data_IF_826892275734
#
_entry.id   IF_826892275734
#
_cell.length_a   1.000
_cell.length_b   1.000
_cell.length_c   1.000
_cell.angle_alpha   90.00
_cell.angle_beta   90.00
_cell.angle_gamma   90.00
#
_symmetry.space_group_name_H-M   'P 1'
#
loop_
_entity.id
_entity.type
_entity.pdbx_description
1 polymer ?
#
# COMPACT_ATOMS: atom_id res chain seq x y z
N UNK A 1 -17.44 17.25 18.92
CA UNK A 1 -17.22 16.78 17.41
C UNK A 1 -15.52 16.00 17.36
N UNK A 2 -15.22 15.12 17.54
CA UNK A 2 -13.98 14.11 17.02
C UNK A 2 -13.54 14.81 15.54
N UNK A 3 -12.87 15.55 15.29
CA UNK A 3 -12.40 16.00 14.00
C UNK A 3 -11.39 14.84 13.67
N UNK A 4 -12.06 14.14 12.96
CA UNK A 4 -11.00 12.99 12.60
C UNK A 4 -10.17 13.33 10.99
N UNK A 5 -9.00 13.90 12.13
CA UNK A 5 -7.87 14.10 11.19
C UNK A 5 -7.21 12.64 9.85
N UNK A 6 -7.27 13.09 8.50
CA UNK A 6 -6.73 12.09 7.89
C UNK A 6 -5.41 11.60 8.16
N UNK A 7 -4.62 10.40 8.51
CA UNK A 7 -3.75 9.87 8.87
C UNK A 7 -2.67 9.82 7.62
N UNK A 8 -2.53 10.82 7.04
CA UNK A 8 -1.68 11.33 5.85
C UNK A 8 -0.56 10.20 5.84
N UNK A 9 -0.04 9.67 7.23
CA UNK A 9 1.14 8.59 7.57
C UNK A 9 0.76 7.40 6.82
N UNK A 10 0.06 7.24 7.00
CA UNK A 10 -0.84 6.11 6.38
C UNK A 10 -1.28 5.86 4.73
N UNK A 11 -1.37 6.74 4.28
CA UNK A 11 -1.31 7.20 2.66
C UNK A 11 0.19 7.09 1.79
N UNK A 12 1.28 7.55 3.12
CA UNK A 12 3.05 7.55 2.39
C UNK A 12 3.25 5.99 2.64
N UNK A 13 2.73 5.43 3.86
CA UNK A 13 3.41 3.52 3.94
C UNK A 13 2.50 3.63 3.16
N UNK A 14 1.48 3.39 2.20
CA UNK A 14 0.64 2.51 1.46
C UNK A 14 1.55 2.90 0.08
N UNK A 15 2.22 4.18 -0.22
CA UNK A 15 2.90 4.81 -1.97
C UNK A 15 4.65 4.04 -1.59
N UNK A 16 4.51 3.84 -0.35
CA UNK A 16 6.45 3.63 -0.39
C UNK A 16 6.00 1.90 -0.29
N UNK A 17 5.21 1.10 0.08
CA UNK A 17 5.22 -0.11 0.52
C UNK A 17 4.69 -1.30 -1.12
N UNK A 18 3.81 0.00 -2.10
CA UNK A 18 3.79 -0.83 -3.16
C UNK A 18 4.75 -0.01 -4.43
N UNK A 19 5.79 1.03 -4.22
CA UNK A 19 7.20 0.67 -4.78
C UNK A 19 7.94 -0.04 -3.90
N UNK A 20 8.12 -0.81 -3.03
CA UNK A 20 8.95 -1.71 -2.97
C UNK A 20 8.33 -3.09 -3.32
N UNK A 21 6.79 -3.00 -3.51
CA UNK A 21 6.51 -4.05 -4.18
C UNK A 21 6.79 -4.40 -5.55
N UNK A 22 6.73 -3.29 -6.57
CA UNK A 22 7.16 -3.07 -7.89
C UNK A 22 8.92 -3.83 -7.78
N UNK A 23 9.57 -3.11 -7.09
CA UNK A 23 11.35 -3.94 -6.71
C UNK A 23 10.79 -5.36 -6.18
N UNK A 24 10.01 -5.87 -5.08
CA UNK A 24 10.12 -7.53 -5.20
C UNK A 24 9.61 -7.65 -5.83
N UNK A 25 8.64 -7.20 -7.16
CA UNK A 25 8.49 -8.34 -8.27
C UNK A 25 9.58 -8.01 -9.32
N UNK A 26 10.64 -7.25 -9.49
CA UNK A 26 11.84 -7.63 -10.35
C UNK A 26 12.39 -8.32 -10.05
N UNK A 27 12.37 -8.66 -8.47
CA UNK A 27 13.62 -9.49 -7.86
C UNK A 27 12.78 -11.02 -8.02
N UNK A 28 11.88 -11.25 -8.09
CA UNK A 28 11.18 -12.68 -8.36
C UNK A 28 11.60 -13.27 -9.96
N UNK A 29 12.18 -12.39 -10.55
CA UNK A 29 12.65 -12.67 -11.97
C UNK A 29 14.21 -13.32 -11.22
N UNK A 30 15.08 -12.85 -10.88
CA UNK A 30 15.85 -13.01 -10.30
C UNK A 30 16.05 -14.13 -8.80
N UNK A 31 15.23 -14.45 -8.35
CA UNK A 31 15.22 -15.62 -7.00
C UNK A 31 15.29 -16.87 -8.24
N UNK A 32 15.63 -17.80 -6.69
CA UNK A 32 15.71 -19.32 -7.21
C UNK A 32 14.14 -20.10 -7.06
N UNK A 33 13.16 -19.52 -6.57
CA UNK A 33 12.12 -20.23 -6.09
C UNK A 33 10.87 -19.63 -7.69
N UNK A 34 9.92 -20.36 -7.67
CA UNK A 34 8.69 -20.47 -8.58
C UNK A 34 8.14 -19.06 -8.85
N UNK A 35 8.16 -18.72 -10.85
CA UNK A 35 8.25 -17.41 -11.14
C UNK A 35 7.12 -17.07 -12.09
N UNK A 36 6.76 -16.62 -12.59
CA UNK A 36 5.94 -17.07 -14.08
C UNK A 36 7.14 -16.91 -15.10
N UNK A 37 8.35 -15.91 -15.06
CA UNK A 37 9.50 -16.16 -15.90
C UNK A 37 10.24 -16.14 -15.18
N UNK A 38 11.53 -16.71 -15.54
CA UNK A 38 13.09 -16.65 -14.84
C UNK A 38 14.16 -16.13 -15.50
N UNK A 39 15.04 -15.11 -14.56
CA UNK A 39 16.72 -15.33 -15.13
C UNK A 39 16.99 -16.19 -15.48
N UNK A 40 17.88 -16.55 -16.88
CA UNK A 40 19.46 -17.29 -16.56
C UNK A 40 19.80 -17.25 -15.57
N UNK A 41 20.07 -16.07 -15.13
CA UNK A 41 21.05 -15.48 -13.81
C UNK A 41 20.78 -15.89 -12.88
N UNK A 42 19.25 -16.68 -12.96
CA UNK A 42 18.41 -16.49 -11.11
C UNK A 42 19.10 -17.52 -10.08
N UNK A 43 19.00 -16.74 -9.06
CA UNK A 43 19.54 -17.72 -8.09
C UNK A 43 19.33 -17.05 -6.55
N UNK A 44 20.50 -17.46 -5.61
CA UNK A 44 19.94 -17.05 -3.93
C UNK A 44 20.65 -15.87 -3.82
N UNK A 45 21.04 -15.39 -4.47
CA UNK A 45 22.32 -13.60 -4.10
C UNK A 45 21.33 -12.31 -3.69
N UNK A 46 19.89 -12.69 -4.55
CA UNK A 46 18.68 -11.66 -3.65
C UNK A 46 18.08 -11.37 -2.84
N UNK A 47 17.66 -13.32 -2.52
CA UNK A 47 16.75 -13.65 -1.90
C UNK A 47 16.80 -13.16 0.11
N UNK A 48 17.85 -12.80 0.35
CA UNK A 48 17.88 -12.05 1.82
C UNK A 48 17.13 -10.95 1.79
N UNK A 49 17.39 -9.93 0.68
CA UNK A 49 16.73 -8.68 0.27
C UNK A 49 15.29 -9.13 0.29
N UNK A 50 14.45 -9.97 -0.13
CA UNK A 50 13.49 -10.42 -1.06
C UNK A 50 12.78 -11.05 0.16
N UNK A 51 13.70 -11.65 1.39
CA UNK A 51 12.76 -12.21 2.71
C UNK A 51 12.56 -10.79 3.62
N UNK A 52 13.37 -9.98 3.73
CA UNK A 52 13.33 -8.45 4.29
C UNK A 52 11.95 -7.84 4.12
N UNK A 53 11.86 -8.06 3.14
CA UNK A 53 9.84 -7.63 2.89
C UNK A 53 8.78 -8.65 2.54
N UNK A 54 8.64 -9.54 2.20
CA UNK A 54 8.00 -10.74 2.03
C UNK A 54 7.00 -10.94 2.93
N UNK A 55 7.67 -10.80 4.26
CA UNK A 55 7.03 -11.46 5.27
C UNK A 55 5.52 -10.36 6.04
N UNK A 56 6.01 -9.23 5.38
CA UNK A 56 5.03 -8.24 5.81
C UNK A 56 4.36 -6.95 4.90
N UNK A 57 5.07 -6.86 4.09
CA UNK A 57 4.46 -6.11 2.93
C UNK A 57 2.87 -6.27 2.53
N UNK A 58 2.14 -7.48 2.32
CA UNK A 58 0.63 -7.87 1.94
C UNK A 58 -0.18 -7.85 3.10
N UNK A 59 0.37 -7.87 4.21
CA UNK A 59 -0.67 -7.23 5.44
C UNK A 59 -0.14 -6.55 6.02
N UNK A 60 0.66 -5.57 5.41
CA UNK A 60 0.47 -3.72 5.71
C UNK A 60 -0.50 -3.35 4.85
N UNK A 61 -0.15 -3.79 3.95
CA UNK A 61 -1.54 -2.87 2.65
C UNK A 61 -3.38 -3.55 3.39
N UNK A 62 -3.43 -4.58 3.99
CA UNK A 62 -5.09 -5.29 4.19
C UNK A 62 -4.91 -3.99 5.80
N UNK A 63 -3.77 -4.18 6.32
CA UNK A 63 -4.54 -3.38 7.68
C UNK A 63 -4.38 -1.72 7.41
N UNK A 64 -3.94 -1.25 6.37
CA UNK A 64 -4.06 0.14 5.84
C UNK A 64 -5.13 -0.01 4.88
N UNK A 65 -5.67 -0.70 4.50
CA UNK A 65 -6.89 -0.57 4.20
C UNK A 65 -8.21 -1.03 5.21
N UNK A 66 -8.03 -1.98 6.02
CA UNK A 66 -8.72 -1.41 7.21
C UNK A 66 -9.12 -0.56 7.75
N UNK A 67 -7.83 0.04 8.09
CA UNK A 67 -7.97 1.82 8.29
C UNK A 67 -8.55 2.72 7.79
N UNK A 68 -8.28 2.61 6.00
CA UNK A 68 -8.90 3.58 5.47
C UNK A 68 -10.28 3.15 5.32
N UNK A 69 -10.96 1.65 5.38
CA UNK A 69 -12.87 1.74 5.67
C UNK A 69 -13.00 1.53 6.96
N UNK A 70 -12.52 2.14 7.98
CA UNK A 70 -12.98 2.22 9.21
C UNK A 70 -13.01 3.94 9.15
N UNK A 71 -12.48 4.57 8.36
CA UNK A 71 -12.48 6.26 8.19
C UNK A 71 -13.86 6.31 7.28
N UNK A 72 -13.84 5.44 6.07
CA UNK A 72 -15.20 5.58 5.04
C UNK A 72 -16.68 5.20 6.03
N UNK A 73 -16.42 4.55 7.10
CA UNK A 73 -17.84 4.21 7.73
C UNK A 73 -17.91 5.04 8.40
N UNK A 74 -17.05 5.46 8.83
CA UNK A 74 -17.35 7.12 9.72
C UNK A 74 -18.12 8.48 8.68
N UNK A 75 -18.42 7.97 7.40
CA UNK A 75 -18.75 9.36 6.78
C UNK A 75 -19.98 8.68 5.83
N UNK A 76 -20.13 7.39 5.70
CA UNK A 76 -21.30 6.91 4.73
C UNK A 76 -21.60 5.28 5.54
N UNK A 77 -22.91 5.13 4.84
CA UNK A 77 -23.95 4.54 5.45
C UNK A 77 -22.96 3.03 4.83
N UNK A 78 -23.30 1.82 5.83
CA UNK A 78 -22.39 0.65 5.17
C UNK A 78 -22.81 -0.14 3.82
N UNK A 79 -24.01 0.23 3.45
CA UNK A 79 -24.33 -0.28 2.19
C UNK A 79 -23.39 0.64 0.48
N UNK A 80 -24.05 1.98 1.18
CA UNK A 80 -23.26 2.70 0.11
C UNK A 80 -21.84 2.53 0.35
N UNK A 81 -20.93 2.13 1.73
CA UNK A 81 -19.70 1.93 1.28
C UNK A 81 -19.20 0.70 0.63
N UNK A 82 -20.23 -0.04 0.68
CA UNK A 82 -20.21 -1.53 0.33
C UNK A 82 -20.60 -1.29 -1.64
N UNK A 83 -21.15 -0.58 -1.91
CA UNK A 83 -21.67 -0.15 -3.73
C UNK A 83 -20.40 0.74 -4.36
N UNK A 84 -19.75 1.52 -3.37
CA UNK A 84 -18.89 1.93 -3.70
C UNK A 84 -17.52 1.00 -3.81
N UNK A 85 -17.31 0.20 -3.07
CA UNK A 85 -15.93 -0.21 -2.68
C UNK A 85 -15.68 -1.69 -3.78
N UNK A 86 -17.57 -2.25 -4.17
CA UNK A 86 -17.54 -3.10 -5.33
C UNK A 86 -17.62 -2.51 -6.53
N UNK A 87 -18.03 -1.56 -6.77
CA UNK A 87 -17.75 -0.65 -8.19
C UNK A 87 -16.10 -0.33 -8.25
N UNK A 88 -15.37 -0.07 -7.50
CA UNK A 88 -13.76 0.45 -7.59
C UNK A 88 -12.84 -0.87 -7.76
N UNK A 89 -13.33 -1.84 -6.98
CA UNK A 89 -12.47 -2.94 -6.66
C UNK A 89 -13.05 -3.98 -8.29
N UNK A 90 -14.10 -4.24 -8.08
CA UNK A 90 -14.77 -5.34 -9.43
C UNK A 90 -14.48 -5.05 -11.00
N UNK A 91 -14.67 -4.08 -10.99
CA UNK A 91 -14.76 -3.51 -12.29
C UNK A 91 -13.55 -3.55 -12.40
N UNK A 92 -12.06 -2.75 -12.09
CA UNK A 92 -10.60 -3.16 -12.23
C UNK A 92 -10.26 -4.80 -12.00
N UNK A 93 -10.77 -5.18 -11.60
CA UNK A 93 -10.56 -6.34 -11.37
C UNK A 93 -10.82 -7.66 -12.15
N UNK A 94 -12.18 -7.08 -13.12
CA UNK A 94 -12.56 -8.08 -14.02
C UNK A 94 -11.35 -7.74 -15.50
N UNK A 95 -11.81 -6.02 -15.66
CA UNK A 95 -10.48 -5.73 -16.45
C UNK A 95 -9.50 -6.11 -16.71
N UNK A 96 -8.61 -5.97 -15.38
CA UNK A 96 -7.07 -6.85 -14.71
C UNK A 96 -7.20 -8.36 -15.90
N UNK A 97 -7.89 -9.43 -15.24
CA UNK A 97 -8.55 -10.74 -15.53
C UNK A 97 -8.44 -11.05 -17.18
N UNK A 98 -9.43 -10.45 -17.67
CA UNK A 98 -9.54 -9.77 -19.47
C UNK A 98 -8.22 -9.90 -19.84
N UNK A 99 -7.61 -8.24 -19.27
CA UNK A 99 -6.70 -7.63 -20.33
C UNK A 99 -5.87 -7.04 -19.83
N UNK A 100 -5.26 -7.04 -18.79
CA UNK A 100 -4.16 -6.83 -18.11
C UNK A 100 -3.05 -8.23 -17.84
N UNK A 101 -3.64 -9.15 -17.18
CA UNK A 101 -3.25 -10.33 -16.73
C UNK A 101 -2.69 -11.49 -18.00
N UNK A 102 -3.99 -11.36 -18.84
CA UNK A 102 -3.31 -12.26 -20.06
C UNK A 102 -1.93 -12.57 -20.72
N UNK A 103 -1.79 -11.58 -20.78
CA UNK A 103 0.11 -11.12 -21.64
C UNK A 103 1.18 -11.74 -20.92
N UNK A 104 0.85 -11.76 -19.30
CA UNK A 104 1.78 -12.06 -18.14
C UNK A 104 1.51 -13.95 -18.12
N UNK A 105 0.33 -14.33 -18.11
CA UNK A 105 -0.18 -16.18 -18.27
C UNK A 105 0.47 -16.54 -19.28
N UNK A 106 0.46 -15.81 -20.44
CA UNK A 106 1.36 -16.39 -21.76
C UNK A 106 2.75 -16.43 -21.94
N UNK A 107 3.06 -15.34 -21.46
CA UNK A 107 4.30 -15.62 -21.49
C UNK A 107 4.69 -16.69 -19.99
N UNK A 108 4.45 -17.08 -18.88
CA UNK A 108 4.56 -18.34 -18.42
C UNK A 108 3.89 -19.44 -19.11
N UNK A 109 3.62 -19.43 -19.79
CA UNK A 109 3.24 -21.14 -20.66
C UNK A 109 4.09 -21.06 -21.34
N UNK A 110 4.65 -19.86 -22.37
CA UNK A 110 5.68 -20.23 -23.45
C UNK A 110 6.66 -20.73 -22.64
N UNK A 111 7.04 -20.33 -21.43
CA UNK A 111 8.51 -20.50 -20.02
C UNK A 111 8.58 -21.66 -20.12
N UNK A 112 7.43 -22.06 -19.08
CA UNK A 112 6.74 -23.44 -18.29
C UNK A 112 6.26 -24.23 -18.83
N UNK A 113 5.94 -24.45 -20.16
CA UNK A 113 5.34 -25.79 -20.24
C UNK A 113 5.50 -25.48 -22.22
N UNK A 114 6.25 -24.76 -22.37
CA UNK A 114 7.09 -24.56 -23.82
C UNK A 114 5.99 -24.13 -24.85
N UNK A 115 4.82 -23.58 -25.04
CA UNK A 115 3.89 -23.57 -25.87
C UNK A 115 4.28 -22.53 -27.12
N UNK A 116 4.26 -23.13 -27.80
CA UNK A 116 4.23 -22.83 -29.33
C UNK A 116 3.19 -21.48 -30.07
N UNK A 117 1.91 -21.78 -29.62
CA UNK A 117 1.07 -21.02 -30.19
C UNK A 117 0.94 -19.52 -30.28
N UNK A 118 0.18 -18.45 -30.67
CA UNK A 118 0.67 -17.45 -30.79
C UNK A 118 -0.64 -16.48 -29.50
N UNK A 119 -0.32 -15.49 -29.15
CA UNK A 119 -0.89 -15.10 -28.42
C UNK A 119 -2.67 -15.13 -28.50
N UNK A 120 -3.06 -15.09 -30.00
CA UNK A 120 -4.25 -14.90 -30.19
C UNK A 120 -4.88 -15.66 -30.01
N UNK A 121 -4.26 -16.95 -30.43
CA UNK A 121 -4.97 -18.98 -29.53
C UNK A 121 -4.61 -19.30 -28.22
N UNK A 122 -3.58 -18.57 -27.41
CA UNK A 122 -3.40 -18.47 -26.16
C UNK A 122 -4.81 -17.97 -25.76
N UNK A 123 -5.32 -16.84 -26.17
CA UNK A 123 -6.57 -15.61 -25.58
C UNK A 123 -7.75 -16.44 -25.76
N UNK A 124 -7.92 -17.52 -26.98
CA UNK A 124 -9.08 -18.25 -26.80
C UNK A 124 -9.17 -19.07 -25.92
N UNK A 125 -7.92 -20.16 -25.91
CA UNK A 125 -7.72 -20.50 -24.65
C UNK A 125 -8.49 -20.55 -23.57
N UNK A 126 -7.47 -19.44 -23.33
CA UNK A 126 -7.66 -18.56 -21.76
C UNK A 126 -9.06 -18.02 -21.28
N UNK A 127 -9.72 -17.80 -22.65
CA UNK A 127 -11.10 -16.93 -22.27
C UNK A 127 -12.42 -18.37 -22.64
N UNK A 128 -12.06 -19.44 -22.87
CA UNK A 128 -12.70 -21.02 -22.86
C UNK A 128 -11.91 -21.53 -21.78
N UNK A 129 -11.18 -20.97 -20.99
CA UNK A 129 -11.32 -21.50 -19.83
C UNK A 129 -10.48 -22.99 -19.91
N UNK A 130 -9.31 -23.63 -20.77
CA UNK A 130 -8.91 -24.46 -20.69
C UNK A 130 -7.78 -24.61 -19.53
N UNK A 131 -7.65 -25.95 -19.10
CA UNK A 131 -7.22 -26.55 -18.31
C UNK A 131 -5.52 -27.45 -18.47
N UNK A 132 -5.72 -27.37 -19.91
CA UNK A 132 -4.01 -29.18 -20.17
C UNK A 132 -2.83 -27.92 -20.11
N UNK A 133 -2.78 -26.77 -19.42
CA UNK A 133 -1.34 -25.70 -18.89
C UNK A 133 -0.87 -26.03 -17.72
N UNK A 134 -0.44 -27.70 -17.80
CA UNK A 134 0.16 -27.84 -16.67
C UNK A 134 1.58 -28.87 -16.87
N UNK A 135 2.39 -28.05 -15.43
CA UNK A 135 3.93 -28.67 -15.28
C UNK A 135 3.75 -29.32 -14.07
N UNK A 136 3.68 -30.76 -14.48
CA UNK A 136 3.17 -31.76 -13.51
C UNK A 136 1.96 -31.77 -13.01
N UNK A 137 1.67 -31.84 -11.49
CA UNK A 137 0.36 -31.51 -10.58
C UNK A 137 0.47 -29.99 -10.73
N UNK A 138 1.18 -29.28 -11.28
CA UNK A 138 1.30 -27.44 -11.61
C UNK A 138 0.28 -27.16 -12.47
N UNK A 139 -1.31 -26.99 -12.69
CA UNK A 139 -1.88 -26.72 -13.92
C UNK A 139 -2.40 -25.14 -13.26
N UNK A 140 -2.10 -24.54 -14.63
CA UNK A 140 -2.96 -22.68 -14.68
C UNK A 140 -4.33 -22.90 -14.74
N UNK A 141 -4.69 -22.30 -13.98
CA UNK A 141 -5.87 -22.11 -14.11
C UNK A 141 -6.53 -20.77 -14.38
N UNK A 142 -7.35 -20.86 -15.34
CA UNK A 142 -7.56 -19.72 -16.39
C UNK A 142 -9.22 -19.42 -16.36
N UNK A 143 -9.38 -18.23 -16.29
CA UNK A 143 -9.04 -16.97 -16.66
C UNK A 143 -8.61 -16.84 -15.34
N UNK A 144 -7.30 -16.14 -15.06
CA UNK A 144 -6.40 -16.13 -13.77
C UNK A 144 -6.60 -14.34 -13.67
N UNK A 145 -6.50 -13.74 -12.40
CA UNK A 145 -6.03 -12.58 -11.43
C UNK A 145 -4.31 -13.00 -11.19
N UNK A 146 -4.05 -13.82 -11.24
CA UNK A 146 -2.88 -13.69 -10.87
C UNK A 146 -2.23 -12.40 -9.72
N UNK A 147 -1.47 -11.50 -9.84
CA UNK A 147 -1.34 -10.62 -8.71
C UNK A 147 -2.42 -9.83 -8.17
N UNK A 148 -3.49 -9.74 -9.04
CA UNK A 148 -4.37 -8.82 -8.58
C UNK A 148 -5.36 -10.18 -7.80
N UNK A 149 -4.93 -10.72 -7.17
CA UNK A 149 -6.19 -11.60 -6.18
C UNK A 149 -6.14 -10.99 -4.99
N UNK A 150 -4.92 -9.98 -4.22
CA UNK A 150 -5.23 -8.98 -3.51
C UNK A 150 -6.36 -8.33 -3.41
N UNK A 151 -7.07 -7.72 -4.53
CA UNK A 151 -8.10 -6.72 -5.00
C UNK A 151 -9.37 -7.57 -4.40
N UNK A 152 -9.24 -8.81 -5.13
CA UNK A 152 -10.16 -9.81 -4.80
C UNK A 152 -10.60 -10.02 -3.17
N UNK A 153 -9.53 -10.40 -2.64
CA UNK A 153 -9.58 -10.54 -0.74
C UNK A 153 -9.76 -9.27 -0.19
N UNK A 154 -9.27 -8.05 -1.10
CA UNK A 154 -9.52 -7.03 -1.05
C UNK A 154 -11.05 -6.60 -0.47
N UNK A 155 -11.96 -7.54 -1.15
CA UNK A 155 -13.02 -6.58 -2.01
C UNK A 155 -13.84 -7.80 -0.60
N UNK A 156 -13.61 -8.94 -0.67
CA UNK A 156 -14.68 -9.94 0.28
C UNK A 156 -14.59 -9.37 1.80
N UNK A 157 -13.06 -9.01 2.27
CA UNK A 157 -12.76 -8.01 3.16
C UNK A 157 -14.23 -7.33 3.39
N UNK A 158 -13.73 -6.05 2.60
CA UNK A 158 -14.44 -5.08 3.41
C UNK A 158 -15.95 -5.57 2.83
N UNK A 159 -16.79 -6.69 2.35
CA UNK A 159 -18.10 -7.06 2.65
C UNK A 159 -18.15 -7.41 3.49
N UNK A 160 -16.87 -8.67 4.21
CA UNK A 160 -17.45 -9.37 5.33
C UNK A 160 -17.46 -8.27 6.47
N UNK A 161 -16.31 -7.62 6.97
CA UNK A 161 -16.18 -6.47 7.30
C UNK A 161 -17.70 -5.30 7.55
N UNK A 162 -17.25 -4.89 6.56
CA UNK A 162 -18.91 -3.94 6.87
C UNK A 162 -20.24 -5.29 6.93
N UNK A 163 -20.80 -6.32 6.73
CA UNK A 163 -21.85 -6.99 7.35
C UNK A 163 -21.59 -6.98 9.00
N UNK A 164 -19.98 -7.23 9.82
CA UNK A 164 -19.94 -7.33 10.95
C UNK A 164 -19.89 -6.09 11.98
N UNK A 165 -19.84 -4.61 11.25
CA UNK A 165 -20.07 -3.75 11.38
C UNK A 165 -21.27 -3.05 11.26
N UNK A 166 -22.40 -3.97 10.47
CA UNK A 166 -23.61 -3.34 10.66
C UNK A 166 -24.21 -3.75 11.94
N UNK A 167 -24.17 -5.24 11.27
CA UNK A 167 -24.74 -6.17 12.79
C UNK A 167 -24.12 -5.55 13.97
N UNK A 168 -22.76 -5.29 14.23
CA UNK A 168 -22.14 -4.98 15.95
C UNK A 168 -22.71 -3.47 16.08
N UNK A 169 -23.23 -2.76 15.13
CA UNK A 169 -23.42 -0.89 15.74
C UNK A 169 -22.94 -0.23 16.14
N UNK A 170 -23.23 0.60 17.83
CA UNK A 170 -22.24 0.62 18.58
C UNK A 170 -21.28 -0.10 19.47
N UNK A 171 -21.32 -1.55 19.27
CA UNK A 171 -20.57 -2.29 19.61
C UNK A 171 -19.12 -2.11 19.03
N UNK A 172 -19.14 -1.74 17.71
CA UNK A 172 -18.10 -1.29 16.64
C UNK A 172 -17.14 -0.46 18.08
N UNK A 173 -17.70 0.57 18.23
CA UNK A 173 -16.85 1.58 19.05
C UNK A 173 -16.15 0.53 20.07
N UNK A 174 -16.97 0.26 20.79
CA UNK A 174 -16.54 -0.34 22.00
C UNK A 174 -15.72 -1.61 22.16
N UNK A 175 -15.15 -1.94 20.44
CA UNK A 175 -14.76 -3.00 20.40
C UNK A 175 -13.57 -2.32 19.76
N UNK A 176 -13.24 -1.51 19.30
CA UNK A 176 -12.24 -0.63 19.17
C UNK A 176 -11.26 0.07 20.17
N UNK A 177 -12.36 0.39 21.17
CA UNK A 177 -11.67 1.51 22.64
C UNK A 177 -11.57 -0.11 22.92
N UNK A 178 -12.12 -1.18 23.38
CA UNK A 178 -10.75 -2.08 24.20
C UNK A 178 -9.66 -2.46 23.28
N UNK A 179 -9.40 -3.09 22.28
CA UNK A 179 -8.67 -2.93 21.43
C UNK A 179 -7.38 -1.65 21.88
N UNK A 180 -8.13 -0.69 21.29
CA UNK A 180 -6.73 0.67 21.81
C UNK A 180 -6.34 0.75 23.06
N UNK A 181 -7.02 0.03 24.08
CA UNK A 181 -6.74 0.30 25.79
C UNK A 181 -5.71 -1.28 26.12
N UNK A 182 -6.18 -2.57 25.52
CA UNK A 182 -4.99 -3.68 26.15
C UNK A 182 -3.84 -3.88 24.84
N UNK A 183 -4.02 -3.10 23.31
CA UNK A 183 -2.93 -3.00 22.70
C UNK A 183 -1.67 -2.04 23.14
N UNK A 184 -1.22 -2.21 24.03
CA UNK A 184 -0.55 -1.07 24.54
C UNK A 184 0.82 -1.13 25.50
N UNK A 185 2.01 -0.95 25.34
CA UNK A 185 3.28 -1.52 25.87
C UNK A 185 3.69 -3.18 25.21
N UNK A 186 4.45 -3.83 25.53
CA UNK A 186 4.63 -4.86 25.04
C UNK A 186 3.82 -6.00 24.73
N UNK A 187 2.36 -5.40 25.02
CA UNK A 187 1.58 -6.50 24.58
C UNK A 187 0.98 -5.70 22.91
N UNK A 188 1.09 -4.51 22.71
CA UNK A 188 1.60 -4.29 21.21
C UNK A 188 2.01 -5.13 20.19
N UNK A 189 2.99 -5.77 20.59
CA UNK A 189 4.04 -6.67 19.82
C UNK A 189 3.25 -7.91 20.25
N UNK A 190 3.17 -8.75 21.47
CA UNK A 190 2.90 -10.10 21.91
C UNK A 190 1.81 -10.46 21.18
N UNK A 191 0.40 -9.64 21.48
CA UNK A 191 -0.84 -10.10 21.02
C UNK A 191 -1.06 -10.29 19.58
N UNK A 192 -0.73 -9.36 18.42
CA UNK A 192 -0.68 -9.62 17.34
C UNK A 192 -0.21 -10.82 16.72
N UNK A 193 1.22 -10.85 17.32
CA UNK A 193 2.35 -12.27 17.05
C UNK A 193 1.65 -13.15 17.40
N UNK A 194 1.00 -13.61 18.47
CA UNK A 194 -0.02 -14.62 19.17
C UNK A 194 -0.48 -14.98 18.21
N UNK A 195 -1.66 -14.52 17.47
CA UNK A 195 -2.79 -14.40 16.75
C UNK A 195 -2.25 -15.29 14.93
N UNK A 196 -1.50 -14.65 14.65
CA UNK A 196 -0.43 -14.80 13.57
C UNK A 196 0.41 -16.36 13.44
N UNK A 197 0.93 -16.48 14.81
CA UNK A 197 1.55 -17.82 15.15
C UNK A 197 0.76 -19.15 15.26
N UNK A 198 -0.92 -18.70 15.93
CA UNK A 198 -2.20 -20.33 15.92
C UNK A 198 -2.13 -19.75 14.53
N UNK A 199 -2.38 -18.82 13.70
CA UNK A 199 -3.20 -19.22 12.07
C UNK A 199 -2.03 -20.19 11.73
N UNK A 200 -0.60 -19.54 11.50
CA UNK A 200 0.00 -20.56 10.97
C UNK A 200 0.50 -21.43 11.54
N UNK A 201 0.43 -21.78 12.70
CA UNK A 201 0.97 -23.67 12.88
C UNK A 201 -0.64 -24.36 13.02
N UNK A 202 -1.77 -23.63 13.11
CA UNK A 202 -3.11 -24.86 13.09
C UNK A 202 -3.71 -24.60 10.83
N UNK A 203 -3.43 -23.87 10.54
CA UNK A 203 -3.83 -23.87 9.29
C UNK A 203 -3.27 -23.64 8.10
N UNK A 204 -1.85 -23.45 8.27
CA UNK A 204 -0.31 -23.25 6.99
C UNK A 204 -0.47 -24.72 6.23
N UNK A 205 -0.05 -25.57 7.21
CA UNK A 205 -0.02 -27.14 6.55
C UNK A 205 -1.12 -27.80 5.75
N UNK A 206 -2.23 -27.72 6.06
CA UNK A 206 -3.53 -28.35 5.65
C UNK A 206 -4.48 -27.34 4.50
N UNK A 207 -3.98 -25.85 4.46
CA UNK A 207 -3.99 -25.21 3.95
C UNK A 207 -2.98 -23.94 3.60
N UNK A 208 -2.14 -24.31 2.38
CA UNK A 208 -0.73 -23.67 1.74
C UNK A 208 -1.66 -22.60 1.23
N UNK A 209 -0.95 -21.97 0.98
CA UNK A 209 -1.19 -20.38 0.62
C UNK A 209 -1.48 -20.39 -1.30
N UNK A 210 -2.61 -20.79 -1.73
CA UNK A 210 -3.07 -21.06 -2.87
C UNK A 210 -3.52 -19.54 -3.93
N UNK A 211 -3.37 -18.61 -3.15
CA UNK A 211 -4.33 -17.22 -3.54
C UNK A 211 -5.31 -17.43 -4.58
N UNK A 212 -6.24 -18.35 -4.22
CA UNK A 212 -7.29 -19.15 -4.83
C UNK A 212 -8.88 -18.21 -4.33
N UNK A 213 -8.89 -17.21 -3.44
CA UNK A 213 -9.41 -16.98 -2.88
C UNK A 213 -10.28 -18.26 -1.72
N UNK A 214 -11.09 -19.12 -2.79
CA UNK A 214 -11.81 -20.25 -1.87
C UNK A 214 -10.77 -21.43 -1.51
N UNK A 215 -10.82 -21.73 -0.19
CA UNK A 215 -10.24 -22.57 0.33
C UNK A 215 -8.77 -22.33 0.80
N UNK A 216 -8.51 -21.07 0.98
CA UNK A 216 -6.75 -20.47 1.00
C UNK A 216 -6.98 -20.12 2.71
N UNK A 217 -7.66 -20.89 3.31
CA UNK A 217 -8.20 -20.58 4.89
C UNK A 217 -6.68 -19.66 6.19
N UNK A 218 -5.50 -20.19 5.12
CA UNK A 218 -4.47 -19.57 6.15
C UNK A 218 -4.26 -18.08 5.39
N UNK A 219 -4.38 -17.85 4.31
CA UNK A 219 -4.10 -16.68 4.14
C UNK A 219 -5.94 -15.31 4.53
N UNK A 220 -6.84 -16.21 4.43
CA UNK A 220 -7.86 -15.34 5.64
C UNK A 220 -7.65 -15.37 6.72
N UNK A 221 -7.24 -16.56 7.55
CA UNK A 221 -6.60 -15.94 8.94
C UNK A 221 -5.84 -14.64 9.37
N UNK A 222 -4.88 -14.86 8.35
CA UNK A 222 -3.90 -13.92 8.57
C UNK A 222 -4.15 -12.45 7.76
N UNK A 223 -4.89 -12.20 6.63
CA UNK A 223 -4.87 -10.96 6.37
C UNK A 223 -6.30 -10.35 6.77
N UNK A 224 -7.34 -11.04 6.92
CA UNK A 224 -8.87 -10.97 7.22
C UNK A 224 -8.46 -10.10 8.86
N UNK A 225 -7.52 -10.77 9.62
CA UNK A 225 -7.31 -10.03 11.32
C UNK A 225 -6.53 -9.14 11.01
N UNK A 226 -5.28 -9.10 9.86
CA UNK A 226 -4.64 -7.82 9.77
C UNK A 226 -5.60 -6.51 8.96
N UNK A 227 -6.61 -6.88 8.55
CA UNK A 227 -7.33 -5.86 8.25
C UNK A 227 -8.47 -5.30 9.22
N UNK A 228 -8.75 -6.20 10.30
CA UNK A 228 -9.71 -5.96 11.21
C UNK A 228 -9.39 -5.33 12.08
N UNK A 229 -8.22 -5.66 12.56
CA UNK A 229 -7.26 -4.91 13.06
C UNK A 229 -6.72 -3.78 13.26
N UNK A 230 -6.27 -3.70 11.65
CA UNK A 230 -6.74 -1.94 10.86
C UNK A 230 -7.73 -1.26 11.36
N UNK A 231 -8.65 -1.79 10.62
CA UNK A 231 -10.21 -1.11 11.21
C UNK A 231 -10.38 -0.86 12.26
N UNK A 232 -9.93 -1.54 13.20
CA UNK A 232 -9.96 -0.93 14.87
C UNK A 232 -9.30 -0.42 15.58
N UNK A 233 -7.99 0.12 14.93
CA UNK A 233 -7.11 0.51 15.60
C UNK A 233 -6.86 2.34 14.59
N UNK A 234 -7.81 2.30 13.59
CA UNK A 234 -7.85 3.65 13.28
C UNK A 234 -7.94 4.83 13.62
N UNK A 235 -9.12 4.88 14.68
CA UNK A 235 -9.08 6.04 15.63
C UNK A 235 -8.60 5.91 16.87
N UNK A 236 -7.52 5.11 17.25
CA UNK A 236 -6.83 4.88 18.67
C UNK A 236 -5.73 5.72 18.30
N UNK A 237 -5.22 7.14 18.30
CA UNK A 237 -4.20 7.78 18.94
C UNK A 237 -3.00 7.12 19.21
N UNK A 238 -3.37 6.52 20.58
CA UNK A 238 -2.42 6.06 21.53
C UNK A 238 -1.66 5.04 20.80
N UNK A 239 -2.03 3.87 20.15
CA UNK A 239 -1.36 3.17 19.44
C UNK A 239 -0.31 3.13 18.77
N UNK A 240 -0.78 4.33 17.82
CA UNK A 240 0.28 5.20 16.62
C UNK A 240 1.28 5.71 17.70
N UNK A 241 0.85 6.52 18.76
CA UNK A 241 2.27 6.85 19.75
C UNK A 241 3.10 5.64 20.03
N UNK A 242 2.37 4.67 20.45
CA UNK A 242 3.35 3.61 21.44
C UNK A 242 4.14 3.18 19.88
N UNK A 243 3.50 2.76 19.01
CA UNK A 243 4.33 2.72 17.80
C UNK A 243 5.55 3.50 17.26
N UNK A 244 5.67 4.18 17.33
CA UNK A 244 6.14 6.27 17.26
C UNK A 244 7.49 5.96 18.40
N UNK A 245 7.08 5.54 19.76
CA UNK A 245 8.00 5.06 20.95
C UNK A 245 8.92 3.54 20.69
N UNK A 246 7.79 2.77 20.42
CA UNK A 246 8.73 1.80 19.96
C UNK A 246 9.40 0.89 18.41
N UNK A 247 9.32 2.14 17.71
CA UNK A 247 10.41 2.17 16.71
C UNK A 247 11.70 1.18 16.39
N UNK A 248 12.40 1.61 17.33
CA UNK A 248 13.91 1.27 17.60
C UNK A 248 13.58 -0.09 18.18
N UNK A 249 12.82 -0.21 19.27
CA UNK A 249 13.00 -2.18 19.78
C UNK A 249 12.08 -2.67 18.74
N UNK A 250 11.32 -2.45 18.01
CA UNK A 250 10.72 -2.83 16.29
C UNK A 250 11.36 -3.52 15.53
N UNK A 251 12.30 -2.24 15.23
CA UNK A 251 13.38 -2.49 13.94
C UNK A 251 14.47 -3.09 14.70
N UNK A 252 14.73 -3.56 15.88
CA UNK A 252 16.10 -4.43 16.10
C UNK A 252 15.25 -5.78 16.22
N UNK A 253 14.02 -6.04 16.33
CA UNK A 253 13.16 -7.55 16.11
C UNK A 253 13.31 -7.67 15.00
N UNK A 254 12.83 -6.51 14.48
CA UNK A 254 12.59 -6.91 12.69
C UNK A 254 13.65 -7.73 11.93
N UNK A 255 14.48 -7.04 12.17
CA UNK A 255 16.22 -6.74 11.88
C UNK A 255 16.87 -8.55 12.48
N UNK A 256 16.83 -8.41 13.46
CA UNK A 256 17.25 -9.74 14.02
C UNK A 256 16.22 -10.88 13.57
N UNK A 257 14.59 -11.18 13.71
CA UNK A 257 14.31 -12.35 13.61
C UNK A 257 14.19 -12.33 11.53
N UNK A 258 14.92 -11.68 10.60
CA UNK A 258 15.52 -10.94 9.27
C UNK A 258 16.34 -12.06 9.38
N UNK A 259 17.32 -11.67 10.37
CA UNK A 259 19.22 -12.39 10.11
C UNK A 259 18.67 -13.60 10.49
N UNK A 260 17.91 -14.29 11.41
CA UNK A 260 17.28 -15.68 11.38
C UNK A 260 16.92 -16.38 10.62
N UNK A 261 16.02 -15.43 9.79
CA UNK A 261 14.74 -16.42 8.65
C UNK A 261 16.31 -16.38 7.49
N UNK A 262 16.87 -15.48 7.29
CA UNK A 262 17.86 -15.35 6.29
C UNK A 262 18.52 -17.26 6.55
N UNK A 263 19.13 -17.45 7.96
CA UNK A 263 19.70 -18.40 8.29
C UNK A 263 18.90 -19.28 8.26
N UNK A 264 17.87 -19.48 8.47
CA UNK A 264 16.83 -20.37 8.12
C UNK A 264 16.75 -21.06 6.42
N UNK A 265 16.42 -19.69 5.94
CA UNK A 265 15.95 -20.20 4.42
C UNK A 265 17.31 -20.81 3.21
N UNK A 266 18.77 -19.96 4.17
CA UNK A 266 19.77 -20.59 3.60
C UNK A 266 20.08 -22.15 3.63
N UNK A 267 19.50 -23.04 4.80
CA UNK A 267 19.71 -23.80 4.77
C UNK A 267 19.42 -24.92 3.56
N UNK A 268 19.87 -26.15 3.46
CA UNK A 268 19.62 -26.80 2.70
C UNK A 268 18.14 -27.49 2.43
N UNK A 269 17.65 -27.97 1.13
CA UNK A 269 16.50 -28.40 1.68
C UNK A 269 16.22 -29.87 2.26
N UNK A 270 17.06 -30.72 2.00
CA UNK A 270 17.34 -31.87 2.50
C UNK A 270 17.17 -31.37 4.78
N UNK A 271 18.38 -30.44 4.70
CA UNK A 271 18.28 -30.50 6.51
C UNK A 271 16.70 -30.18 6.96
N UNK A 272 16.08 -28.59 6.00
CA UNK A 272 14.96 -28.16 6.50
C UNK A 272 14.30 -29.40 6.58
N UNK A 273 14.25 -30.53 5.97
CA UNK A 273 12.96 -31.94 5.92
C UNK A 273 13.45 -33.18 6.77
N UNK A 274 14.79 -32.77 7.02
CA UNK A 274 15.26 -33.83 8.15
C UNK A 274 14.07 -33.70 9.60
N UNK A 275 14.51 -35.08 10.09
CA UNK A 275 13.55 -35.50 11.34
C UNK A 275 14.38 -34.49 12.59
N UNK A 276 15.94 -33.89 12.38
CA UNK A 276 16.80 -33.02 13.12
C UNK A 276 15.79 -31.72 13.24
N UNK A 277 15.54 -31.22 12.55
CA UNK A 277 15.23 -29.79 12.03
C UNK A 277 13.22 -29.91 12.66
N UNK A 278 12.92 -31.31 12.47
CA UNK A 278 11.27 -30.72 12.30
C UNK A 278 10.74 -30.46 13.88
N UNK A 279 11.75 -30.32 14.93
CA UNK A 279 10.66 -29.93 16.10
C UNK A 279 11.12 -28.20 15.96
N UNK A 280 12.22 -27.81 15.27
CA UNK A 280 12.57 -26.01 14.85
C UNK A 280 11.38 -25.51 14.46
N UNK A 281 10.51 -26.14 13.29
CA UNK A 281 9.94 -25.58 11.91
C UNK A 281 8.91 -24.54 12.83
N UNK A 282 7.93 -25.29 13.91
CA UNK A 282 7.14 -24.23 14.51
C UNK A 282 7.65 -22.74 15.12
N UNK A 283 8.84 -22.99 15.75
CA UNK A 283 9.71 -22.22 16.09
C UNK A 283 10.05 -21.03 15.18
N UNK A 284 10.51 -21.42 13.73
CA UNK A 284 10.66 -20.80 12.76
C UNK A 284 9.52 -20.07 12.37
N UNK A 285 8.53 -20.70 12.11
CA UNK A 285 6.91 -20.57 11.94
C UNK A 285 6.99 -18.92 13.01
N UNK A 286 6.99 -19.07 14.16
CA UNK A 286 6.47 -18.05 14.98
C UNK A 286 7.60 -16.99 14.67
N UNK A 287 8.67 -17.19 14.64
CA UNK A 287 10.16 -16.06 14.00
C UNK A 287 9.47 -15.72 12.62
N UNK A 288 8.95 -16.42 12.21
CA UNK A 288 8.34 -15.19 10.75
C UNK A 288 6.69 -14.69 11.16
N UNK A 289 6.09 -15.21 11.94
CA UNK A 289 5.16 -14.19 12.22
C UNK A 289 5.31 -12.96 13.51
N UNK A 290 6.66 -13.43 14.01
CA UNK A 290 6.81 -12.08 14.97
C UNK A 290 7.62 -10.88 13.75
N UNK A 291 7.92 -11.55 12.44
CA UNK A 291 8.98 -10.68 11.39
C UNK A 291 7.92 -9.51 11.01
N UNK A 292 6.90 -10.53 10.61
CA UNK A 292 6.17 -9.96 9.97
C UNK A 292 4.85 -8.55 10.61
N UNK A 293 5.24 -9.09 12.01
CA UNK A 293 4.17 -7.72 12.85
C UNK A 293 5.12 -6.81 13.54
N UNK A 294 6.30 -7.29 13.81
CA UNK A 294 7.38 -5.77 14.15
C UNK A 294 7.68 -5.37 13.09
N UNK A 295 8.09 -5.65 11.60
CA UNK A 295 8.12 -4.81 10.31
C UNK A 295 6.79 -3.79 10.54
N UNK A 296 5.66 -4.29 9.99
CA UNK A 296 4.36 -3.41 10.22
C UNK A 296 5.12 -1.85 11.21
N UNK A 297 4.89 -2.51 12.47
CA UNK A 297 4.88 -1.96 13.64
C UNK A 297 6.30 -1.20 13.58
N UNK A 298 7.67 -1.02 12.94
CA UNK A 298 8.55 -0.45 12.43
C UNK A 298 7.96 0.77 11.64
N UNK A 299 7.64 0.35 10.04
CA UNK A 299 7.09 1.03 9.14
C UNK A 299 5.93 2.64 9.75
N UNK A 300 5.06 2.08 10.92
CA UNK A 300 4.16 2.52 10.91
C UNK A 300 4.56 3.82 12.21
N UNK A 301 5.74 3.36 13.33
CA UNK A 301 6.16 4.33 13.89
C UNK A 301 7.04 5.68 13.57
N UNK A 302 8.06 4.45 12.53
CA UNK A 302 8.77 5.65 11.78
C UNK A 302 7.90 6.87 10.73
N UNK A 303 6.92 5.88 10.32
CA UNK A 303 5.81 7.15 9.64
C UNK A 303 5.41 7.80 9.93
N UNK A 304 4.63 7.38 11.22
CA UNK A 304 3.85 8.18 12.19
C UNK A 304 4.90 9.53 12.58
N UNK A 305 6.07 9.06 12.78
CA UNK A 305 6.94 10.37 12.72
C UNK A 305 7.51 11.43 12.43
N UNK A 306 7.92 10.70 10.98
CA UNK A 306 8.45 11.54 10.07
C UNK A 306 8.06 12.13 8.93
N UNK A 307 6.51 11.07 8.48
CA UNK A 307 5.88 11.77 7.34
C UNK A 307 4.70 11.89 7.12
N UNK A 308 4.14 13.18 7.91
CA UNK A 308 2.72 13.23 8.29
C UNK A 308 2.54 14.64 7.36
N UNK A 309 3.17 14.93 6.34
CA UNK A 309 2.57 16.27 6.03
C UNK A 309 1.45 15.50 4.92
N UNK A 310 0.71 17.05 4.69
CA UNK A 310 -0.30 16.84 3.90
C UNK A 310 0.45 17.49 2.42
N UNK A 311 0.93 16.78 1.27
CA UNK A 311 1.83 17.39 0.73
C UNK A 311 0.73 17.36 -0.81
N UNK A 312 1.40 17.79 -2.18
CA UNK A 312 0.86 17.73 -3.30
C UNK A 312 1.49 16.38 -4.07
N UNK A 313 2.57 16.21 -4.30
CA UNK A 313 3.16 14.74 -4.30
C UNK A 313 2.28 14.09 -3.77
N UNK A 314 1.65 13.85 -2.29
CA UNK A 314 1.02 12.65 -1.49
C UNK A 314 -0.17 12.16 -2.20
N UNK A 315 -1.00 13.68 -2.28
CA UNK A 315 -2.42 13.31 -3.64
C UNK A 315 -1.98 12.61 -4.55
N UNK A 316 -0.86 13.05 -5.23
CA UNK A 316 -1.05 12.63 -7.06
C UNK A 316 -0.43 11.35 -6.59
N UNK A 317 0.14 10.65 -6.11
CA UNK A 317 0.93 9.77 -5.97
C UNK A 317 0.24 8.46 -5.25
N UNK A 318 -0.97 8.62 -3.95
CA UNK A 318 -2.07 7.94 -3.53
C UNK A 318 -3.33 7.89 -5.06
N UNK A 319 -3.64 9.12 -6.10
CA UNK A 319 -4.46 8.35 -7.13
C UNK A 319 -3.87 7.53 -8.12
N UNK A 320 -1.94 7.49 -8.33
CA UNK A 320 -1.31 6.51 -8.73
C UNK A 320 -1.34 5.47 -8.38
N UNK A 321 -1.18 5.09 -7.39
CA UNK A 321 -0.77 3.92 -6.74
C UNK A 321 -1.71 2.51 -7.24
N UNK A 322 -2.80 2.96 -7.23
CA UNK A 322 -3.98 1.56 -7.29
C UNK A 322 -3.61 1.12 -9.16
N UNK A 323 -3.98 2.61 -9.63
CA UNK A 323 -3.52 1.88 -11.29
C UNK A 323 -1.54 1.25 -11.89
N UNK A 324 -1.15 1.86 -11.16
CA UNK A 324 0.32 1.80 -11.24
C UNK A 324 0.09 0.20 -10.59
N UNK A 325 -0.15 -0.50 -9.30
CA UNK A 325 -0.41 -1.53 -9.42
C UNK A 325 -0.62 -2.83 -10.33
N UNK A 326 -2.03 -2.23 -10.91
CA UNK A 326 -2.62 -3.35 -11.86
C UNK A 326 -1.58 -3.55 -12.86
N UNK A 327 -0.81 -2.68 -13.29
CA UNK A 327 -0.28 -2.81 -14.70
C UNK A 327 1.40 -3.10 -14.00
N UNK A 328 1.98 -2.79 -12.82
CA UNK A 328 3.39 -3.37 -12.69
C UNK A 328 3.77 -4.74 -12.88
N UNK A 329 3.57 -5.92 -12.67
CA UNK A 329 3.67 -7.12 -12.62
C UNK A 329 3.82 -7.57 -13.93
N UNK A 330 3.08 -7.27 -15.01
CA UNK A 330 2.15 -7.40 -16.21
C UNK A 330 3.47 -7.28 -17.00
N UNK A 331 4.09 -5.68 -16.52
CA UNK A 331 4.76 -4.61 -17.56
C UNK A 331 6.45 -5.64 -17.17
N UNK A 332 6.50 -5.89 -15.81
CA UNK A 332 7.73 -6.76 -15.60
C UNK A 332 7.81 -8.32 -16.10
N UNK A 333 6.83 -8.38 -16.21
CA UNK A 333 6.80 -10.13 -16.82
C UNK A 333 7.29 -10.40 -18.32
N UNK A 334 5.96 -9.15 -19.11
CA UNK A 334 6.45 -8.80 -20.39
C UNK A 334 7.89 -8.52 -20.89
N UNK A 335 8.19 -7.31 -20.03
CA UNK A 335 9.55 -6.87 -20.44
C UNK A 335 11.06 -7.89 -20.28
N UNK A 336 10.68 -8.37 -19.33
CA UNK A 336 11.92 -9.35 -18.70
C UNK A 336 11.86 -10.99 -19.74
N UNK A 337 10.87 -11.27 -19.89
CA UNK A 337 10.26 -12.12 -21.62
C UNK A 337 11.15 -11.36 -22.35
N UNK A 338 10.94 -10.55 -23.25
CA UNK A 338 11.84 -9.79 -24.19
C UNK A 338 13.05 -9.51 -23.98
N UNK A 339 13.61 -9.14 -22.47
CA UNK A 339 14.98 -8.71 -22.82
C UNK A 339 16.15 -10.29 -22.30
N UNK A 340 15.42 -11.42 -22.19
CA UNK A 340 16.10 -12.33 -22.31
C UNK A 340 17.33 -12.41 -23.15
N UNK A 341 16.90 -12.03 -24.43
CA UNK A 341 18.13 -12.21 -25.35
C UNK A 341 19.63 -11.65 -25.55
N UNK A 342 18.61 -10.48 -25.32
CA UNK A 342 19.79 -9.25 -24.62
C UNK A 342 21.03 -9.48 -23.72
N UNK A 343 21.41 -10.71 -22.79
CA UNK A 343 22.07 -11.00 -22.17
C UNK A 343 22.77 -9.49 -21.15
N UNK A 344 21.86 -9.19 -20.67
CA UNK A 344 22.54 -7.77 -19.81
C UNK A 344 23.07 -8.19 -18.70
N UNK A 345 23.64 -7.70 -18.42
CA UNK A 345 24.39 -8.05 -16.82
C UNK A 345 23.01 -8.20 -15.63
N UNK A 346 22.56 -8.81 -14.66
CA UNK A 346 21.89 -8.66 -13.85
C UNK A 346 21.17 -7.31 -12.89
N UNK A 347 22.22 -7.02 -12.45
CA UNK A 347 21.83 -5.48 -11.78
C UNK A 347 21.65 -4.52 -13.05
N UNK A 348 22.03 -4.26 -14.47
CA UNK A 348 21.64 -3.18 -14.80
C UNK A 348 20.35 -3.57 -15.86
N UNK A 349 20.29 -4.97 -15.79
CA UNK A 349 18.56 -5.29 -16.35
C UNK A 349 17.79 -5.10 -15.59
N UNK A 350 18.21 -5.61 -14.31
CA UNK A 350 16.91 -4.74 -12.92
C UNK A 350 16.91 -3.61 -12.79
N UNK A 351 17.70 -2.84 -13.07
CA UNK A 351 17.39 -1.33 -13.05
C UNK A 351 16.77 -0.60 -13.95
N UNK A 352 16.77 -1.83 -15.11
CA UNK A 352 16.27 -0.92 -16.59
C UNK A 352 15.08 -1.55 -16.10
N UNK A 353 14.09 -3.01 -16.03
CA UNK A 353 13.24 -3.08 -15.70
C UNK A 353 12.37 -2.17 -14.93
N UNK A 354 12.65 -1.89 -13.64
CA UNK A 354 12.26 -1.29 -12.56
C UNK A 354 12.43 0.39 -12.90
N UNK A 355 12.84 0.71 -13.73
CA UNK A 355 13.05 2.68 -14.51
C UNK A 355 11.87 2.10 -15.71
N UNK A 356 11.66 1.17 -16.38
CA UNK A 356 10.88 1.44 -17.39
C UNK A 356 9.44 0.99 -16.91
N UNK A 357 9.33 0.30 -16.27
CA UNK A 357 7.88 -0.18 -15.35
C UNK A 357 7.20 0.64 -14.66
N UNK A 358 8.12 1.73 -13.84
CA UNK A 358 7.48 2.51 -13.27
C UNK A 358 7.40 3.74 -14.44
N UNK A 359 8.03 4.37 -15.18
CA UNK A 359 7.74 4.93 -16.51
C UNK A 359 7.00 4.83 -17.07
N UNK A 360 6.64 3.70 -17.31
CA UNK A 360 5.04 3.17 -18.28
C UNK A 360 4.04 3.12 -17.46
N UNK A 361 4.15 2.25 -16.49
CA UNK A 361 2.87 2.71 -15.33
C UNK A 361 2.79 3.79 -14.80
N UNK A 362 3.17 4.80 -15.26
CA UNK A 362 3.07 6.36 -14.68
C UNK A 362 2.38 7.23 -15.89
N UNK A 363 3.06 6.68 -17.12
CA UNK A 363 2.91 7.20 -18.31
C UNK A 363 1.08 6.52 -18.84
N UNK A 364 0.91 5.64 -18.23
CA UNK A 364 -0.55 5.08 -18.43
C UNK A 364 -1.39 5.57 -17.81
N UNK A 365 -1.05 5.56 -16.40
CA UNK A 365 -1.96 6.45 -15.21
C UNK A 365 -2.00 7.93 -15.56
N UNK A 366 -1.20 8.41 -16.35
CA UNK A 366 -1.46 9.76 -16.94
C UNK A 366 -2.19 9.99 -17.94
N UNK A 367 -2.52 9.02 -18.80
CA UNK A 367 -3.53 8.84 -19.75
C UNK A 367 -4.55 8.24 -19.09
N UNK A 368 -4.87 7.47 -18.64
CA UNK A 368 -5.65 6.96 -17.67
C UNK A 368 -7.04 8.47 -17.04
N UNK A 369 -5.64 9.13 -16.48
CA UNK A 369 -6.01 9.83 -15.25
C UNK A 369 -6.95 11.06 -16.52
N UNK A 370 -6.35 11.33 -17.78
CA UNK A 370 -7.34 12.13 -18.61
C UNK A 370 -8.71 12.03 -19.32
N UNK A 371 -7.90 10.60 -19.45
CA UNK A 371 -10.00 10.44 -20.33
C UNK A 371 -10.79 9.66 -19.53
N UNK A 372 -11.59 9.51 -19.54
CA UNK A 372 -12.60 9.76 -18.59
C UNK A 372 -13.34 8.07 -18.40
N UNK A 373 -13.29 7.80 -19.17
CA UNK A 373 -13.92 6.07 -20.30
C UNK A 373 -12.72 5.02 -19.16
N UNK A 374 -11.73 5.52 -19.02
CA UNK A 374 -10.42 4.78 -18.95
C UNK A 374 -10.43 4.71 -17.26
N UNK A 375 -10.49 6.05 -16.88
CA UNK A 375 -10.92 6.42 -15.41
C UNK A 375 -11.51 4.92 -14.43
N UNK A 376 -12.72 3.95 -14.52
CA UNK A 376 -12.95 3.17 -13.58
C UNK A 376 -12.54 2.17 -13.95
N UNK A 377 -12.03 1.81 -15.16
CA UNK A 377 -11.04 0.51 -14.91
C UNK A 377 -9.79 0.56 -14.26
N UNK A 378 -9.61 1.78 -13.92
CA UNK A 378 -8.01 1.48 -13.14
C UNK A 378 -8.78 2.01 -11.26
N UNK A 379 -10.01 2.09 -10.90
CA UNK A 379 -10.16 2.23 -9.82
C UNK A 379 -10.48 3.89 -9.38
N UNK A 380 -10.15 4.73 -10.80
CA UNK A 380 -10.20 5.88 -9.96
C UNK A 380 -12.04 6.47 -10.29
N UNK A 381 -12.10 7.53 -9.17
CA UNK A 381 -13.52 8.36 -9.28
C UNK A 381 -13.95 8.90 -10.58
N UNK A 382 -15.20 9.46 -10.61
CA UNK A 382 -15.51 10.84 -11.78
C UNK A 382 -14.67 11.91 -11.98
N UNK A 383 -13.83 12.16 -12.91
CA UNK A 383 -13.15 13.50 -13.06
C UNK A 383 -14.40 14.72 -12.09
N UNK A 384 -13.83 15.32 -11.02
CA UNK A 384 -14.30 16.47 -10.65
C UNK A 384 -14.36 17.31 -11.93
N UNK A 385 -15.07 17.53 -12.39
CA UNK A 385 -15.58 18.71 -13.06
C UNK A 385 -15.28 20.02 -12.05
N UNK A 386 -14.35 20.80 -12.26
CA UNK A 386 -14.17 22.15 -11.44
C UNK A 386 -15.72 22.61 -11.54
N UNK A 387 -16.39 22.10 -11.00
CA UNK A 387 -17.32 23.71 -10.53
C UNK A 387 -16.96 24.90 -10.31
N UNK A 388 -16.74 25.64 -11.30
CA UNK A 388 -16.52 27.16 -11.06
C UNK A 388 -16.82 27.24 -9.80
N UNK A 389 -16.14 28.09 -8.85
CA UNK A 389 -16.73 28.62 -7.53
C UNK A 389 -16.87 30.15 -7.79
N UNK A 390 -17.93 30.10 -8.84
CA UNK A 390 -18.40 31.67 -8.78
C UNK A 390 -19.69 31.80 -7.81
N UNK A 391 -18.99 31.60 -6.48
CA UNK A 391 -19.71 32.35 -5.00
C UNK A 391 -18.90 33.23 -4.04
N UNK A 392 -19.20 34.47 -4.94
CA UNK A 392 -18.43 35.49 -3.57
C UNK A 392 -17.28 35.45 -3.43
N UNK A 393 -16.47 35.89 -4.06
CA UNK A 393 -15.22 36.90 -3.13
C UNK A 393 -16.40 37.98 -2.77
N UNK A 394 -16.93 37.96 -1.83
CA UNK A 394 -16.89 39.41 -1.67
C UNK A 394 -15.96 39.79 -0.56
N UNK A 395 -14.77 40.76 -0.90
CA UNK A 395 -13.59 41.29 -0.49
C UNK A 395 -14.85 42.20 0.59
N UNK A 396 -14.04 42.41 1.66
CA UNK A 396 -14.38 43.44 2.73
C UNK A 396 -13.63 44.62 1.87
N UNK A 397 -14.43 45.21 1.68
CA UNK A 397 -14.24 46.93 0.93
C UNK A 397 -14.23 47.40 1.99
N UNK A 398 -13.01 48.09 2.45
CA UNK A 398 -12.37 48.81 3.36
C UNK A 398 -13.23 50.34 3.09
N UNK A 399 -13.89 50.66 4.43
CA UNK A 399 -14.08 52.49 4.64
C UNK A 399 -12.86 53.09 4.65
N UNK A 400 -12.54 53.38 3.62
CA UNK A 400 -10.81 54.58 3.60
C UNK A 400 -11.57 55.59 2.44
N UNK A 401 -12.19 57.07 2.18
CA UNK A 401 -11.71 58.04 1.75
C UNK A 401 -11.67 58.22 0.05
N UNK A 402 -12.33 58.45 -0.45
CA UNK A 402 -12.18 59.31 -1.57
C UNK A 402 -12.71 60.53 -1.42
N UNK A 403 -12.74 61.68 -1.34
CA UNK A 403 -13.75 62.66 -1.41
C UNK A 403 -12.66 64.03 -1.93
N UNK A 404 -12.27 64.22 -2.85
CA UNK A 404 -11.79 65.69 -3.55
C UNK A 404 -11.93 66.05 -4.70
N UNK A 405 -11.77 67.13 -5.16
CA UNK A 405 -12.23 68.71 -4.73
C UNK A 405 -13.24 69.26 -4.90
N UNK A 406 -13.81 70.42 -4.11
CA UNK A 406 -14.51 71.27 -4.91
C UNK A 406 -14.44 72.44 -3.30
N UNK A 407 -13.88 73.71 -4.15
CA UNK A 407 -13.80 75.22 -3.52
C UNK A 407 -12.87 75.55 -2.31
N UNK A 408 -11.72 76.12 -3.25
CA UNK A 408 -11.38 77.50 -2.63
C UNK A 408 -12.47 78.38 -1.67
N UNK A 409 -12.02 78.97 -0.83
CA UNK A 409 -12.03 80.51 -0.03
C UNK A 409 -11.62 80.34 0.99
N UNK A 410 -11.25 81.49 1.68
CA UNK A 410 -10.77 82.52 2.85
C UNK A 410 -10.19 81.39 4.19
N UNK A 411 -8.95 82.16 4.26
CA UNK A 411 -8.00 82.16 4.97
C UNK A 411 -8.80 82.60 6.66
N UNK A 412 -8.57 82.76 7.90
CA UNK A 412 -7.20 83.16 8.21
C UNK A 412 -6.28 82.45 9.46
N UNK A 413 -5.22 82.90 9.59
CA UNK A 413 -4.05 83.15 10.65
C UNK A 413 -4.33 82.44 12.32
N UNK A 414 -3.18 81.92 12.89
CA UNK A 414 -2.50 82.32 13.85
C UNK A 414 -2.91 82.29 15.09
N UNK A 415 -1.54 81.81 15.94
CA UNK A 415 -1.70 81.28 17.35
C UNK A 415 -1.94 80.36 18.21
N UNK A 416 -1.13 79.69 19.15
CA UNK A 416 0.18 79.88 19.42
C UNK A 416 0.83 78.62 20.13
N UNK A 417 2.00 78.90 19.76
CA UNK A 417 3.58 77.70 20.44
C UNK A 417 3.52 78.11 22.09
N UNK A 418 3.79 77.10 22.77
CA UNK A 418 5.17 77.27 22.60
C UNK A 418 5.95 75.87 23.26
N UNK A 419 7.08 75.96 22.89
CA UNK A 419 7.86 75.87 24.02
C UNK A 419 8.88 74.08 24.04
N UNK A 420 9.81 73.43 24.30
CA UNK A 420 10.98 73.79 23.73
C UNK A 420 12.10 72.38 23.94
N UNK A 421 12.91 72.37 22.67
CA UNK A 421 13.80 71.58 23.84
C UNK A 421 14.45 70.17 24.35
N UNK A 422 15.11 69.08 24.07
CA UNK A 422 16.77 69.57 23.36
C UNK A 422 17.75 68.26 23.35
N UNK A 423 18.01 68.02 22.16
CA UNK A 423 19.63 67.17 22.34
C UNK A 423 19.08 65.54 22.63
N UNK A 424 20.33 64.81 21.91
CA UNK A 424 21.44 64.40 21.08
C UNK A 424 21.49 63.32 21.29
N UNK A 425 22.53 63.08 20.34
CA UNK A 425 23.88 61.48 20.11
C UNK A 425 23.33 60.18 20.40
N UNK A 426 22.71 59.05 19.35
CA UNK A 426 23.80 58.70 18.92
C UNK A 426 25.32 57.59 18.76
N UNK A 427 25.86 56.91 18.75
CA UNK A 427 25.44 55.27 18.56
C UNK A 427 26.39 54.71 19.39
N UNK A 428 26.64 53.30 19.83
CA UNK A 428 27.44 52.43 19.57
C UNK A 428 27.21 51.72 20.51
N UNK A 429 27.42 49.91 20.61
CA UNK A 429 27.70 49.32 19.83
C UNK A 429 27.33 47.33 20.50
N UNK A 430 27.43 46.49 20.08
CA UNK A 430 27.57 45.14 20.15
C UNK A 430 27.72 44.42 21.33
N UNK A 431 27.22 43.56 21.74
CA UNK A 431 27.97 42.20 22.06
C UNK A 431 26.58 41.26 22.05
N UNK A 432 27.32 39.87 21.89
CA UNK A 432 26.57 38.25 21.93
C UNK A 432 25.75 37.65 21.19
#
# INVERSE_FOLDING_TARGET
MHNHQRLYFLDWIRIIAFLVLILYHTGMYYVSWDWHVKSPDAGHAIEPLMILSAPWRLGLLFMISGVATAFMLGKLHVGKLMAQRSWRLLVPLAFGMLVIVPPQAYFEVVEKVAYQGGYGDFLKLYMTSYDGFCRGDDCLAMPTWNHLWFVAYLWVYTMVFGALAWMAGKRLAALSNLAGRVLAGWKLVLLPVIVLVVARLTLSASYPSTHALAGDWYNHAQYFYLFVLGALLASQRRVWQEADRMRWTSLGMWLGSWAILVVCYTMPHELMHSPAVAPWRPVMGAIYSLNQWVAILTVCGYAHRHVTADSAPRRYLTEAVFPVYILHQTLIVSMAHWFKPVRLAPAVEGAVLVILTVTISFAVFELVRRVAVLRPLFGLGKVRRAERDTSHVQAPAQASEALAPTLLATLPASSQAPSAATSAATPASTCA
#
